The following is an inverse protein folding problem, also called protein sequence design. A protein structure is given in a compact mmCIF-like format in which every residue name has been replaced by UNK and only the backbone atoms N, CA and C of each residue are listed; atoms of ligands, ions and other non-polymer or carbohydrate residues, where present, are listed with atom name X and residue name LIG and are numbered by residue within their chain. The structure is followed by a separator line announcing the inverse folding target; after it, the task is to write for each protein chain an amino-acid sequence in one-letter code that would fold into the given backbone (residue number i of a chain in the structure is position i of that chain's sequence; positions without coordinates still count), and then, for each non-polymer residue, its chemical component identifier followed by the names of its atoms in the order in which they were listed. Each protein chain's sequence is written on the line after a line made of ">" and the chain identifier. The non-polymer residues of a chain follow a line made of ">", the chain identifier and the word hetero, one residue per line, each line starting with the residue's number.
data_IF_946980012879
#
_entry.id   IF_946980012879
#
_cell.length_a   1.000
_cell.length_b   1.000
_cell.length_c   1.000
_cell.angle_alpha   90.00
_cell.angle_beta   90.00
_cell.angle_gamma   90.00
#
_symmetry.space_group_name_H-M   'P 1'
#
loop_
_entity.id
_entity.type
_entity.pdbx_description
1 polymer ?
#
# COMPACT_ATOMS: atom_id res chain seq x y z
N UNK A 1 40.13 41.70 -0.39
CA UNK A 1 39.07 41.15 0.41
C UNK A 1 37.68 42.21 0.11
N UNK A 2 36.76 41.91 -0.79
CA UNK A 2 35.50 42.71 -1.03
C UNK A 2 34.42 41.66 -0.07
N UNK A 3 34.16 41.96 0.66
CA UNK A 3 32.53 40.75 1.67
C UNK A 3 31.58 40.94 0.83
N UNK A 4 31.34 39.84 0.06
CA UNK A 4 29.88 39.76 -0.87
C UNK A 4 28.70 39.76 0.41
N UNK A 5 28.17 41.05 0.53
CA UNK A 5 26.77 41.12 1.18
C UNK A 5 25.73 40.22 0.61
N UNK A 6 25.32 39.07 0.65
CA UNK A 6 24.23 39.00 0.32
C UNK A 6 22.89 38.97 0.94
N UNK A 7 22.38 40.37 -0.23
CA UNK A 7 20.80 40.83 0.34
C UNK A 7 20.26 39.44 0.68
N UNK A 8 19.53 39.51 2.11
CA UNK A 8 18.46 38.48 2.90
C UNK A 8 17.70 38.83 2.27
N UNK A 9 16.79 38.54 0.95
CA UNK A 9 15.63 39.22 0.97
C UNK A 9 14.33 38.42 2.01
N UNK A 10 14.33 38.96 3.23
CA UNK A 10 13.15 38.63 3.82
C UNK A 10 11.99 38.54 3.18
N UNK A 11 11.18 38.51 2.55
CA UNK A 11 9.74 37.54 1.97
C UNK A 11 9.17 37.64 3.08
N UNK A 12 8.97 38.84 4.14
CA UNK A 12 7.86 38.70 5.19
C UNK A 12 6.69 38.59 4.74
N UNK A 13 6.27 37.27 5.55
CA UNK A 13 4.39 37.03 5.76
C UNK A 13 4.04 37.87 5.55
N UNK A 14 2.74 38.12 4.42
CA UNK A 14 1.28 38.89 4.49
C UNK A 14 0.94 38.75 6.11
N UNK A 15 0.97 39.11 7.04
CA UNK A 15 0.47 39.77 7.63
C UNK A 15 -0.76 40.71 7.32
N UNK A 16 -1.71 41.06 7.17
CA UNK A 16 -2.53 42.32 6.82
C UNK A 16 -3.08 42.77 8.22
N UNK A 17 -1.94 43.52 8.72
CA UNK A 17 -2.55 44.29 10.33
C UNK A 17 -2.89 45.59 8.99
N UNK A 18 -4.47 45.56 9.36
CA UNK A 18 -5.27 46.69 8.95
C UNK A 18 -5.01 47.85 9.74
N UNK A 19 -4.11 48.77 8.95
CA UNK A 19 -3.88 49.84 8.75
C UNK A 19 -4.51 51.17 8.09
N UNK A 20 -5.35 52.04 8.97
CA UNK A 20 -6.16 52.85 8.18
C UNK A 20 -6.15 53.38 6.52
N UNK A 21 -7.61 53.98 6.60
CA UNK A 21 -8.16 54.67 5.56
C UNK A 21 -7.90 54.73 4.11
N UNK A 22 -8.50 53.42 3.17
CA UNK A 22 -9.18 54.33 2.21
C UNK A 22 -10.30 53.81 1.80
N UNK A 23 -11.24 54.37 1.56
CA UNK A 23 -12.96 53.59 1.00
C UNK A 23 -12.30 52.96 -0.67
N UNK A 24 -12.19 51.50 -0.35
CA UNK A 24 -11.95 51.05 -1.86
C UNK A 24 -13.36 49.64 -1.24
N UNK A 25 -14.61 49.84 -1.67
CA UNK A 25 -15.59 48.94 -1.99
C UNK A 25 -15.25 48.11 -3.04
N UNK A 26 -14.51 48.04 -3.30
CA UNK A 26 -13.76 46.94 -4.19
C UNK A 26 -14.27 45.23 -3.39
N UNK A 27 -14.91 44.38 -3.83
CA UNK A 27 -15.14 43.44 -3.53
C UNK A 27 -13.80 43.27 -3.54
N UNK A 28 -13.00 42.41 -2.56
CA UNK A 28 -11.79 41.98 -2.69
C UNK A 28 -12.10 40.62 -3.46
N UNK A 29 -11.32 40.65 -4.60
CA UNK A 29 -11.38 39.94 -5.66
C UNK A 29 -10.93 38.35 -5.31
N UNK A 30 -12.74 37.78 -5.21
CA UNK A 30 -12.06 36.19 -4.83
C UNK A 30 -11.47 35.39 -5.29
N UNK A 31 -10.66 35.50 -6.74
CA UNK A 31 -9.79 35.36 -7.32
C UNK A 31 -8.41 35.67 -6.06
N UNK A 32 -8.23 36.50 -4.97
CA UNK A 32 -7.08 36.10 -4.46
C UNK A 32 -6.99 34.97 -3.26
N UNK A 33 -8.21 34.60 -3.58
CA UNK A 33 -7.77 33.15 -1.89
C UNK A 33 -6.67 32.32 -2.47
N UNK A 34 -5.72 31.75 -1.90
CA UNK A 34 -4.67 30.73 -1.72
C UNK A 34 -5.47 29.80 -1.22
N UNK A 35 -4.45 28.47 -1.92
CA UNK A 35 -5.06 27.01 -1.35
C UNK A 35 -5.92 26.82 -0.46
N UNK A 36 -7.10 26.24 0.02
CA UNK A 36 -7.43 25.70 1.15
C UNK A 36 -6.88 24.92 1.96
N UNK A 37 -5.80 25.33 2.96
CA UNK A 37 -5.03 24.59 3.93
C UNK A 37 -5.92 23.45 4.54
N UNK A 38 -7.00 24.08 5.32
CA UNK A 38 -7.93 23.13 6.19
C UNK A 38 -8.13 21.61 5.03
N UNK A 39 -8.71 22.15 3.84
CA UNK A 39 -8.80 20.94 3.04
C UNK A 39 -7.76 20.16 2.43
N UNK A 40 -6.48 20.87 1.87
CA UNK A 40 -5.69 19.98 1.75
C UNK A 40 -5.27 18.85 2.82
N UNK A 41 -4.72 19.84 4.08
CA UNK A 41 -4.29 19.10 5.10
C UNK A 41 -5.23 17.49 5.49
N UNK A 42 -6.26 17.69 5.49
CA UNK A 42 -7.42 16.95 5.83
C UNK A 42 -7.28 15.78 4.53
N UNK A 43 -6.95 16.33 3.45
CA UNK A 43 -6.80 14.90 2.06
C UNK A 43 -5.59 14.61 2.23
N UNK A 44 -4.47 15.10 2.75
CA UNK A 44 -3.23 14.52 2.86
C UNK A 44 -3.07 13.47 4.24
N UNK A 45 -3.82 13.88 4.96
CA UNK A 45 -3.81 13.02 6.05
C UNK A 45 -4.79 11.65 5.67
N UNK A 46 -5.85 11.69 5.22
CA UNK A 46 -6.59 10.64 4.86
C UNK A 46 -5.49 9.92 3.99
N UNK A 47 -5.07 10.43 3.34
CA UNK A 47 -4.27 9.66 1.67
C UNK A 47 -3.21 9.22 2.03
N UNK A 48 -3.05 9.53 3.57
CA UNK A 48 -1.58 9.14 4.12
C UNK A 48 -2.16 7.85 5.14
N UNK A 49 -3.08 7.83 5.77
CA UNK A 49 -3.51 6.80 6.16
C UNK A 49 -4.11 5.81 5.57
N UNK A 50 -4.09 6.35 4.53
CA UNK A 50 -4.67 5.10 3.32
C UNK A 50 -3.65 4.34 2.95
N UNK A 51 -2.76 4.80 2.86
CA UNK A 51 -1.20 4.27 2.14
C UNK A 51 -0.47 3.47 2.78
N UNK A 52 -0.69 4.07 4.41
CA UNK A 52 -0.44 3.23 5.49
C UNK A 52 -0.96 1.99 5.55
N UNK A 53 -2.19 1.51 5.06
CA UNK A 53 -3.11 0.35 5.66
C UNK A 53 -2.84 -0.50 4.01
N UNK A 54 -2.57 -0.22 2.88
CA UNK A 54 -2.21 -0.71 1.81
C UNK A 54 -0.86 -0.77 2.09
N UNK A 55 0.32 -0.44 2.87
CA UNK A 55 1.26 -1.07 2.68
C UNK A 55 1.39 -2.13 4.09
N UNK A 56 0.73 -2.26 5.04
CA UNK A 56 0.35 -3.27 5.69
C UNK A 56 0.07 -4.74 4.97
N UNK A 57 -0.95 -4.16 4.21
CA UNK A 57 -1.35 -5.49 3.07
C UNK A 57 -0.20 -5.85 2.59
N UNK A 58 0.90 -5.22 1.72
CA UNK A 58 2.16 -5.60 0.73
C UNK A 58 3.15 -6.16 1.65
N UNK A 59 3.05 -5.93 3.09
CA UNK A 59 3.90 -6.39 4.19
C UNK A 59 3.66 -7.41 4.22
N UNK A 60 2.19 -8.36 4.56
CA UNK A 60 1.59 -9.36 5.03
C UNK A 60 1.50 -10.80 3.77
N UNK A 61 1.85 -9.99 2.52
CA UNK A 61 2.07 -10.63 0.43
C UNK A 61 3.58 -10.96 0.87
N UNK A 62 4.07 -9.84 0.96
CA UNK A 62 5.60 -10.13 1.25
C UNK A 62 6.14 -11.29 2.41
N UNK A 63 5.27 -11.82 3.55
CA UNK A 63 5.56 -12.26 4.40
C UNK A 63 5.59 -13.87 4.09
N UNK A 64 4.56 -13.96 3.15
CA UNK A 64 3.97 -15.10 2.65
C UNK A 64 5.50 -15.47 1.62
N UNK A 65 6.18 -14.86 0.96
CA UNK A 65 6.92 -14.90 0.05
C UNK A 65 8.48 -15.34 1.19
N UNK A 66 8.52 -14.81 2.21
CA UNK A 66 9.50 -14.80 3.11
C UNK A 66 9.51 -16.73 3.70
N UNK A 67 7.92 -16.82 3.95
CA UNK A 67 7.74 -18.34 4.19
C UNK A 67 8.02 -19.03 3.12
N UNK A 68 7.54 -19.23 1.80
CA UNK A 68 7.63 -19.98 0.69
C UNK A 68 9.73 -20.30 0.33
N UNK A 69 10.23 -18.85 0.63
CA UNK A 69 11.96 -19.13 -0.16
C UNK A 69 12.67 -19.41 1.03
N UNK A 70 12.15 -19.68 2.25
CA UNK A 70 13.14 -19.43 3.10
C UNK A 70 12.65 -21.13 4.08
N UNK A 71 11.32 -21.28 4.08
CA UNK A 71 10.72 -22.25 5.09
C UNK A 71 10.16 -23.78 4.39
N UNK A 72 10.24 -23.49 3.30
CA UNK A 72 9.83 -24.63 2.34
C UNK A 72 10.80 -25.91 2.65
N UNK A 73 10.48 -27.13 3.17
CA UNK A 73 11.38 -28.16 3.18
C UNK A 73 12.64 -28.12 3.99
N UNK A 74 12.30 -27.18 5.70
CA UNK A 74 13.21 -27.06 6.75
C UNK A 74 12.65 -26.73 7.93
N UNK A 75 13.82 -26.57 8.70
CA UNK A 75 13.63 -26.79 9.98
C UNK A 75 14.60 -26.27 10.82
N UNK A 76 14.29 -25.52 11.83
CA UNK A 76 15.57 -24.93 12.85
C UNK A 76 16.33 -25.90 13.10
N UNK A 77 17.76 -25.27 12.80
CA UNK A 77 18.77 -26.35 13.59
C UNK A 77 19.16 -25.77 14.71
N UNK A 78 20.45 -25.85 15.32
CA UNK A 78 21.36 -25.26 16.60
C UNK A 78 22.11 -23.98 16.17
N UNK A 79 22.47 -24.00 14.98
CA UNK A 79 23.81 -22.74 14.59
C UNK A 79 22.13 -22.14 13.95
N UNK A 80 23.30 -20.64 13.55
CA UNK A 80 22.51 -19.97 13.06
C UNK A 80 21.88 -20.11 11.20
N UNK A 81 20.58 -20.25 11.45
CA UNK A 81 20.44 -20.93 9.74
C UNK A 81 18.88 -22.07 9.98
N UNK A 82 19.01 -22.27 8.54
CA UNK A 82 17.95 -23.80 8.76
C UNK A 82 18.20 -24.90 7.81
N UNK A 83 18.07 -26.27 8.50
CA UNK A 83 18.76 -27.41 8.31
C UNK A 83 17.41 -27.96 7.41
N UNK A 84 17.61 -28.95 6.57
CA UNK A 84 16.30 -29.91 5.75
C UNK A 84 15.70 -30.64 6.51
N UNK A 85 14.37 -30.34 6.23
CA UNK A 85 13.37 -31.32 6.80
C UNK A 85 12.25 -31.52 5.85
N UNK A 86 12.58 -31.93 4.09
CA UNK A 86 11.62 -32.31 3.32
C UNK A 86 10.26 -32.26 3.81
N UNK A 87 9.24 -32.18 2.92
CA UNK A 87 7.80 -33.07 3.12
C UNK A 87 6.96 -32.51 4.60
N UNK A 88 7.21 -31.67 5.11
CA UNK A 88 6.95 -31.64 6.30
C UNK A 88 6.41 -30.42 6.31
N UNK A 89 5.39 -29.49 5.41
CA UNK A 89 5.12 -28.36 5.18
C UNK A 89 3.63 -28.01 5.89
N UNK A 90 3.35 -28.68 6.22
CA UNK A 90 1.53 -29.00 6.36
C UNK A 90 1.44 -27.55 7.14
N UNK A 91 1.93 -27.52 8.65
CA UNK A 91 2.04 -26.45 9.53
C UNK A 91 2.38 -24.92 8.49
N UNK A 92 3.33 -25.59 8.24
CA UNK A 92 4.00 -23.90 7.28
C UNK A 92 3.05 -23.01 6.51
N UNK A 93 2.28 -24.29 5.81
CA UNK A 93 1.12 -24.02 4.42
C UNK A 93 -0.05 -23.22 5.91
N UNK A 94 -0.36 -23.83 6.86
CA UNK A 94 -1.48 -23.35 7.34
C UNK A 94 -1.33 -22.31 7.93
N UNK A 95 -0.22 -21.80 7.98
CA UNK A 95 0.48 -20.31 8.52
C UNK A 95 0.53 -19.71 7.45
N UNK A 96 0.70 -19.68 5.81
CA UNK A 96 0.65 -19.10 4.93
C UNK A 96 -1.00 -18.68 4.47
N UNK A 97 -2.26 -19.99 5.04
CA UNK A 97 -3.29 -19.70 4.83
C UNK A 97 -4.39 -18.50 5.73
N UNK A 98 -3.69 -18.78 6.93
CA UNK A 98 -3.72 -17.59 8.27
C UNK A 98 -3.67 -16.18 7.38
N UNK A 99 -2.18 -16.05 7.04
CA UNK A 99 -1.96 -14.42 6.81
C UNK A 99 -2.92 -14.40 5.09
N UNK A 100 -3.36 -15.10 4.46
CA UNK A 100 -3.74 -14.75 3.37
C UNK A 100 -5.38 -14.77 3.95
N UNK A 101 -6.13 -15.01 4.40
CA UNK A 101 -7.24 -14.48 5.34
C UNK A 101 -6.70 -13.42 6.14
N UNK A 102 -5.83 -12.78 7.27
CA UNK A 102 -5.97 -11.67 7.72
C UNK A 102 -5.71 -10.71 6.46
N UNK A 103 -4.85 -11.12 5.06
CA UNK A 103 -4.82 -10.30 3.68
C UNK A 103 -6.39 -9.55 3.27
N UNK A 104 -7.10 -10.66 3.05
CA UNK A 104 -8.63 -10.89 2.77
C UNK A 104 -9.40 -9.51 3.48
N UNK A 105 -9.64 -10.16 4.93
CA UNK A 105 -9.51 -9.35 6.31
C UNK A 105 -9.12 -7.55 6.14
N UNK A 106 -8.09 -7.02 5.96
CA UNK A 106 -7.28 -6.12 5.80
C UNK A 106 -7.63 -5.51 4.42
N UNK A 107 -7.66 -5.92 3.03
CA UNK A 107 -8.58 -5.63 2.31
C UNK A 107 -10.22 -5.18 2.30
N UNK A 108 -10.77 -5.69 2.94
CA UNK A 108 -12.04 -6.04 3.46
C UNK A 108 -12.01 -4.46 3.49
N UNK A 109 -11.53 -4.31 4.58
CA UNK A 109 -11.37 -2.90 5.99
C UNK A 109 -11.05 -1.70 5.18
N UNK A 110 -10.59 -1.93 3.65
CA UNK A 110 -10.20 -0.64 3.09
C UNK A 110 -11.51 0.10 2.53
N UNK A 111 -12.09 1.45 3.27
CA UNK A 111 -12.72 2.35 2.94
C UNK A 111 -12.68 2.55 1.49
N UNK A 112 -13.99 2.41 0.79
CA UNK A 112 -14.11 2.72 -0.41
C UNK A 112 -13.55 4.56 -0.55
N UNK A 113 -12.23 4.58 -1.29
CA UNK A 113 -11.97 5.78 -1.53
C UNK A 113 -11.71 6.99 -2.94
N UNK A 114 -13.29 5.77 -3.43
CA UNK A 114 -13.59 6.87 -5.08
C UNK A 114 -13.06 6.25 -5.91
N UNK A 115 -11.44 6.82 -6.32
CA UNK A 115 -10.95 6.52 -7.32
C UNK A 115 -9.69 5.72 -7.36
N UNK A 116 -9.63 5.46 -6.18
CA UNK A 116 -9.11 3.41 -5.95
C UNK A 116 -9.71 2.65 -5.95
N UNK A 117 -11.42 2.65 -6.06
CA UNK A 117 -12.24 1.53 -5.78
C UNK A 117 -11.72 0.23 -6.79
N UNK A 118 -11.27 0.36 -7.92
CA UNK A 118 -11.14 -0.41 -8.54
C UNK A 118 -9.98 -1.45 -8.12
N UNK A 119 -8.79 -0.45 -7.99
CA UNK A 119 -7.83 -1.22 -7.34
C UNK A 119 -8.11 -2.16 -6.42
N UNK A 120 -8.59 -1.37 -5.54
CA UNK A 120 -9.60 -2.44 -3.85
C UNK A 120 -9.94 -3.87 -4.15
N UNK A 121 -11.03 -3.49 -4.95
CA UNK A 121 -11.88 -4.52 -5.61
C UNK A 121 -11.18 -5.65 -6.63
N UNK A 122 -9.83 -5.52 -7.35
CA UNK A 122 -9.40 -6.56 -7.61
C UNK A 122 -8.24 -6.96 -6.58
N UNK A 123 -8.01 -6.42 -5.81
CA UNK A 123 -6.99 -6.75 -4.80
C UNK A 123 -7.66 -7.87 -3.84
N UNK A 124 -8.75 -7.19 -3.23
CA UNK A 124 -9.54 -8.21 -2.39
C UNK A 124 -10.39 -9.55 -3.61
N UNK A 125 -10.71 -9.68 -5.01
CA UNK A 125 -10.89 -10.57 -5.16
C UNK A 125 -9.44 -11.63 -5.76
N UNK A 126 -8.41 -11.12 -6.14
CA UNK A 126 -7.18 -11.76 -6.23
C UNK A 126 -6.80 -12.30 -4.54
N UNK A 127 -7.24 -11.76 -3.56
CA UNK A 127 -7.25 -12.36 -2.09
C UNK A 127 -7.59 -13.57 -1.77
N UNK A 128 -9.11 -13.28 -2.04
CA UNK A 128 -10.54 -14.56 -2.10
C UNK A 128 -10.31 -15.77 -2.80
N UNK A 129 -9.56 -15.32 -4.07
CA UNK A 129 -8.97 -16.34 -5.34
C UNK A 129 -7.85 -16.88 -4.80
N UNK A 130 -7.22 -16.29 -4.74
CA UNK A 130 -6.08 -17.10 -3.37
C UNK A 130 -6.21 -17.93 -2.37
N UNK A 131 -6.97 -17.64 -1.11
CA UNK A 131 -7.14 -18.28 -0.05
C UNK A 131 -8.43 -19.15 -0.35
N UNK A 132 -8.58 -19.21 -1.52
CA UNK A 132 -9.60 -20.11 -2.10
C UNK A 132 -8.89 -20.95 -2.41
N UNK A 133 -8.20 -20.84 -3.32
CA UNK A 133 -7.29 -22.02 -4.03
C UNK A 133 -6.35 -22.98 -3.27
N UNK A 134 -5.85 -22.41 -1.89
CA UNK A 134 -5.11 -23.15 -0.81
C UNK A 134 -6.09 -23.74 -0.05
N UNK A 135 -7.38 -23.56 -0.34
CA UNK A 135 -8.79 -24.36 0.22
C UNK A 135 -9.22 -25.09 -0.08
N UNK A 136 -9.09 -25.21 -1.19
CA UNK A 136 -9.79 -25.91 -2.41
C UNK A 136 -8.25 -27.22 -2.38
N UNK A 137 -7.22 -26.96 -2.46
CA UNK A 137 -5.98 -27.80 -2.55
C UNK A 137 -5.80 -28.52 -0.88
N UNK A 138 -6.72 -28.50 -0.09
CA UNK A 138 -6.40 -28.95 1.35
C UNK A 138 -5.91 -30.53 0.87
N UNK A 139 -6.91 -31.50 0.02
CA UNK A 139 -6.22 -32.95 0.71
C UNK A 139 -5.05 -33.18 0.15
N UNK A 140 -3.95 -32.11 -0.19
CA UNK A 140 -2.17 -31.86 -0.56
C UNK A 140 -2.03 -31.45 0.24
N UNK A 141 -2.85 -30.04 0.59
CA UNK A 141 -2.00 -28.83 1.61
C UNK A 141 -2.19 -28.49 2.62
N UNK A 142 -3.33 -29.91 2.97
CA UNK A 142 -4.14 -29.61 4.44
C UNK A 142 -3.39 -30.97 5.41
N UNK A 143 -2.32 -31.58 4.99
CA UNK A 143 -1.87 -32.46 5.25
C UNK A 143 -0.77 -32.47 6.58
N UNK A 144 -0.09 -33.11 7.51
CA UNK A 144 1.28 -33.30 8.17
C UNK A 144 2.51 -33.08 6.86
N UNK A 145 2.19 -34.37 5.98
CA UNK A 145 3.46 -34.34 5.24
C UNK A 145 3.56 -33.59 3.38
N UNK A 146 2.80 -32.15 3.75
CA UNK A 146 2.86 -31.62 2.35
C UNK A 146 4.63 -31.34 2.09
N UNK A 147 4.03 -31.95 0.86
CA UNK A 147 5.96 -32.01 -0.14
C UNK A 147 5.94 -31.43 -0.29
N UNK A 148 7.44 -30.92 -0.17
CA UNK A 148 7.95 -29.47 -0.78
C UNK A 148 7.51 -29.10 -2.24
N UNK A 149 7.45 -29.62 -2.95
CA UNK A 149 6.67 -29.36 -4.36
C UNK A 149 5.44 -28.98 -4.63
N UNK A 150 4.15 -29.70 -3.86
CA UNK A 150 3.11 -28.81 -3.79
C UNK A 150 2.93 -27.42 -2.92
N UNK A 151 4.02 -27.81 -1.62
CA UNK A 151 3.87 -26.06 -1.11
C UNK A 151 4.62 -25.15 -2.19
N UNK A 152 5.55 -25.48 -2.90
CA UNK A 152 6.16 -24.33 -4.28
C UNK A 152 4.81 -23.84 -4.50
N UNK A 153 4.08 -24.61 -5.64
CA UNK A 153 3.05 -25.09 -6.13
C UNK A 153 1.96 -24.15 -5.74
N UNK A 154 2.35 -23.45 -4.17
CA UNK A 154 1.24 -23.15 -3.64
C UNK A 154 1.13 -21.76 -3.43
N UNK A 155 2.81 -21.55 -2.72
CA UNK A 155 3.27 -20.27 -2.53
C UNK A 155 4.36 -19.66 -2.62
N UNK A 156 4.85 -20.57 -3.41
CA UNK A 156 6.18 -19.64 -4.38
C UNK A 156 5.82 -19.49 -5.51
N UNK A 157 6.11 -17.98 -6.22
CA UNK A 157 5.62 -17.40 -6.87
C UNK A 157 6.68 -17.34 -8.22
N UNK A 158 7.79 -17.99 -7.47
CA UNK A 158 9.03 -18.52 -8.75
C UNK A 158 8.85 -19.54 -9.31
N UNK A 159 8.33 -20.49 -8.78
CA UNK A 159 7.95 -21.90 -8.84
C UNK A 159 7.39 -22.17 -10.81
N UNK A 160 8.02 -22.60 -11.20
CA UNK A 160 7.58 -23.51 -12.38
C UNK A 160 6.32 -23.25 -12.75
N UNK A 161 6.12 -24.74 -12.10
CA UNK A 161 4.34 -25.28 -11.76
C UNK A 161 3.75 -24.34 -10.64
N UNK A 162 1.75 -23.87 -11.11
CA UNK A 162 1.36 -23.08 -10.09
C UNK A 162 0.30 -23.44 -9.61
N UNK A 163 -0.09 -25.09 -9.67
CA UNK A 163 -1.22 -25.09 -9.87
C UNK A 163 -2.05 -25.34 -8.78
N UNK A 164 -1.45 -24.82 -7.38
CA UNK A 164 -2.20 -25.15 -6.16
C UNK A 164 -2.41 -23.70 -5.36
N UNK A 165 -2.20 -22.54 -5.78
CA UNK A 165 -1.90 -21.31 -5.46
C UNK A 165 -1.25 -20.46 -5.84
N UNK A 166 0.27 -20.79 -5.84
CA UNK A 166 1.63 -19.88 -6.64
C UNK A 166 0.90 -18.56 -8.22
N UNK A 167 0.10 -19.05 -8.48
CA UNK A 167 -0.20 -18.38 -9.57
C UNK A 167 -1.74 -17.21 -9.24
N UNK A 168 -2.58 -17.68 -8.46
CA UNK A 168 -3.10 -16.82 -7.85
C UNK A 168 -2.37 -15.98 -6.76
N UNK A 169 -1.09 -15.89 -6.14
CA UNK A 169 -0.63 -15.47 -5.47
C UNK A 169 0.55 -14.12 -5.95
N UNK A 170 0.87 -14.59 -7.20
CA UNK A 170 1.54 -13.75 -8.30
C UNK A 170 0.40 -12.61 -8.62
N UNK A 171 -1.05 -12.60 -8.96
CA UNK A 171 -2.04 -12.09 -9.38
C UNK A 171 -2.11 -10.63 -8.03
N UNK A 172 -2.30 -11.94 -7.10
CA UNK A 172 -2.58 -10.81 -5.50
C UNK A 172 -1.30 -9.62 -5.30
N UNK A 173 -0.31 -10.34 -5.56
CA UNK A 173 0.91 -9.39 -5.30
C UNK A 173 0.85 -8.66 -6.19
N UNK A 174 0.72 -8.80 -7.39
CA UNK A 174 0.94 -7.61 -8.52
C UNK A 174 -0.38 -6.60 -8.31
N UNK A 175 -1.61 -7.14 -7.92
CA UNK A 175 -2.89 -6.27 -7.92
C UNK A 175 -2.84 -4.96 -6.60
N UNK A 176 -2.07 -5.54 -5.46
CA UNK A 176 -1.58 -5.19 -4.12
C UNK A 176 -0.65 -3.93 -4.92
N UNK A 177 0.64 -4.52 -5.32
CA UNK A 177 1.45 -3.44 -6.04
C UNK A 177 0.89 -2.52 -6.79
N UNK A 178 0.06 -2.40 -7.44
CA UNK A 178 -1.10 -1.25 -8.39
C UNK A 178 -1.93 -0.69 -7.40
N UNK A 179 -2.14 -1.47 -6.50
CA UNK A 179 -3.25 -0.83 -5.17
C UNK A 179 -1.94 0.56 -4.73
N UNK A 180 -0.71 -0.14 -4.38
CA UNK A 180 0.41 0.63 -3.35
C UNK A 180 0.75 1.85 -4.59
N UNK A 181 0.80 1.72 -5.74
CA UNK A 181 1.31 3.10 -6.41
C UNK A 181 -0.12 3.67 -6.65
N UNK A 182 -1.16 3.17 -6.57
CA UNK A 182 -2.15 4.70 -7.00
C UNK A 182 -2.57 4.92 -5.80
N UNK A 183 -2.33 4.43 -4.17
CA UNK A 183 -2.82 4.85 -3.00
C UNK A 183 -1.04 6.32 -3.21
N UNK A 184 0.07 5.71 -3.83
CA UNK A 184 1.03 7.03 -3.85
C UNK A 184 0.68 8.05 -4.29
N UNK A 185 0.42 7.85 -5.89
CA UNK A 185 0.02 8.82 -6.64
C UNK A 185 -1.35 9.71 -6.08
N UNK A 186 -1.98 9.21 -5.50
CA UNK A 186 -3.05 10.08 -4.33
C UNK A 186 -2.47 10.79 -3.64
N UNK A 187 -1.57 10.24 -2.64
CA UNK A 187 -0.91 11.20 -1.41
C UNK A 187 -0.13 12.17 -2.65
N UNK A 188 0.78 11.91 -3.37
CA UNK A 188 1.75 12.96 -4.04
C UNK A 188 0.88 13.90 -4.81
N UNK A 189 -0.18 13.24 -4.89
CA UNK A 189 -1.14 14.61 -5.68
C UNK A 189 -1.92 15.82 -4.93
N UNK A 190 -2.27 14.99 -3.73
CA UNK A 190 -2.91 15.80 -2.11
C UNK A 190 -1.77 16.53 -1.58
N UNK A 191 -0.48 16.14 -1.96
CA UNK A 191 1.00 17.29 -1.29
C UNK A 191 1.03 18.25 -2.30
N UNK A 192 0.81 17.66 -3.58
CA UNK A 192 1.24 18.84 -4.92
C UNK A 192 0.20 19.92 -4.59
N UNK A 193 -0.80 19.80 -4.17
CA UNK A 193 -1.87 21.30 -4.37
C UNK A 193 -1.70 21.55 -3.11
N UNK A 194 -0.67 21.52 -2.27
CA UNK A 194 -0.03 23.01 -1.25
C UNK A 194 0.66 23.90 -2.11
N UNK A 195 1.47 23.67 -3.27
CA UNK A 195 2.01 24.84 -4.22
C UNK A 195 1.29 24.77 -5.94
N UNK A 196 0.08 24.17 -5.81
CA UNK A 196 -0.92 24.84 -7.08
C UNK A 196 -1.39 25.85 -7.06
N UNK A 197 -1.67 26.84 -7.79
CA UNK A 197 -2.71 27.73 -7.63
C UNK A 197 -4.09 27.58 -7.91
N UNK A 198 -4.69 28.22 -7.09
CA UNK A 198 -6.58 27.85 -6.97
C UNK A 198 -7.15 28.02 -8.67
N UNK A 199 -7.40 27.11 -8.74
CA UNK A 199 -8.31 26.63 -9.90
C UNK A 199 -9.63 27.45 -9.66
N UNK A 200 -9.53 28.71 -10.31
CA UNK A 200 -10.94 29.44 -10.25
C UNK A 200 -11.62 29.23 -11.51
N UNK A 201 -12.55 28.32 -11.03
CA UNK A 201 -13.91 27.68 -12.04
C UNK A 201 -14.21 29.21 -12.28
N UNK A 202 -13.76 29.99 -13.71
CA UNK A 202 -14.18 31.16 -14.61
C UNK A 202 -16.03 30.80 -14.85
N UNK A 203 -16.86 31.05 -14.08
CA UNK A 203 -18.36 31.38 -14.53
C UNK A 203 -18.40 32.63 -16.12
#
# INVERSE_FOLDING_TARGET
>A
SAILMTLFLFISCNNSGKGGDSASTNPADESAKGPNLTEISKKITDSNAFVLAVKEVETLVLSIDELATKAIGKKIQQNIGLGNNADKNGSLLAGAYAISTLITEKLKALKNSGELNKEIEKAKKCSEDFTKKLGDGHAHLGIDGATDNDSKEAILKTNGTKTKGAEELVKLSESVASLSKAAQEALTNSVKELTSPVVAERF
#
